data_IF_645648540154
#
_entry.id   IF_645648540154
#
_cell.length_a   1.000
_cell.length_b   1.000
_cell.length_c   1.000
_cell.angle_alpha   90.00
_cell.angle_beta   90.00
_cell.angle_gamma   90.00
#
_symmetry.space_group_name_H-M   'P 1'
#
loop_
_entity.id
_entity.type
_entity.pdbx_description
1 polymer ?
#
# COMPACT_ATOMS: atom_id res chain seq x y z
N UNK A 1 -5.98 15.35 -13.51
CA UNK A 1 -5.38 14.06 -13.12
C UNK A 1 -4.82 14.42 -11.69
N UNK A 2 -5.25 13.25 -10.72
CA UNK A 2 -4.50 13.48 -9.31
C UNK A 2 -3.32 13.14 -9.67
N UNK A 3 -2.64 13.69 -8.76
CA UNK A 3 -1.18 13.96 -8.44
C UNK A 3 -0.99 11.87 -7.75
N UNK A 4 0.49 11.57 -7.83
CA UNK A 4 0.26 10.10 -6.99
C UNK A 4 -0.11 10.06 -5.61
N UNK A 5 -1.09 9.11 -4.76
CA UNK A 5 -0.84 8.88 -3.73
C UNK A 5 0.02 8.64 -3.13
N UNK A 6 0.88 9.43 -1.98
CA UNK A 6 1.91 8.93 -0.87
C UNK A 6 1.29 8.59 0.47
N UNK A 7 2.24 7.63 0.84
CA UNK A 7 1.86 7.21 2.52
C UNK A 7 2.55 5.81 2.18
N UNK A 8 2.23 5.79 3.73
CA UNK A 8 3.53 4.26 4.20
C UNK A 8 2.32 3.19 3.60
N UNK A 9 2.89 1.68 3.21
CA UNK A 9 2.63 0.83 2.68
C UNK A 9 2.54 -0.09 4.34
N UNK A 10 1.24 -0.59 4.74
CA UNK A 10 1.32 -1.54 5.59
C UNK A 10 0.60 -2.87 4.87
N UNK A 11 1.40 -4.01 5.20
CA UNK A 11 0.93 -5.48 5.30
C UNK A 11 0.70 -5.78 6.72
N UNK A 12 -0.32 -6.66 6.64
CA UNK A 12 -0.84 -7.68 7.73
C UNK A 12 -1.90 -8.73 7.23
N UNK A 13 -1.90 -9.85 8.18
CA UNK A 13 -3.36 -10.85 8.19
C UNK A 13 -4.08 -10.63 9.16
N UNK A 14 -5.08 -11.24 8.37
CA UNK A 14 -6.99 -10.50 9.44
C UNK A 14 -7.81 -11.98 9.14
N UNK A 15 -8.18 -12.37 10.13
CA UNK A 15 -9.36 -13.11 9.72
C UNK A 15 -10.71 -12.06 9.34
N UNK A 16 -10.99 -12.90 8.21
CA UNK A 16 -12.17 -11.98 7.45
C UNK A 16 -13.23 -13.23 7.65
N UNK A 17 -14.32 -12.69 8.43
CA UNK A 17 -15.57 -13.61 8.78
C UNK A 17 -16.80 -13.67 7.38
N UNK A 18 -16.50 -12.59 6.87
CA UNK A 18 -17.61 -12.67 5.11
C UNK A 18 -16.52 -13.69 4.53
N UNK A 19 -15.19 -13.95 4.48
CA UNK A 19 -14.10 -15.04 3.51
C UNK A 19 -14.28 -16.06 4.22
N UNK A 20 -14.76 -16.08 5.47
CA UNK A 20 -14.20 -17.26 6.25
C UNK A 20 -12.68 -17.92 6.35
N UNK A 21 -11.90 -16.79 6.67
CA UNK A 21 -10.10 -17.55 5.97
C UNK A 21 -9.62 -16.13 6.41
N UNK A 22 -8.36 -16.54 6.78
CA UNK A 22 -7.37 -15.63 6.67
C UNK A 22 -6.93 -14.97 5.89
N UNK A 23 -6.83 -13.32 5.63
CA UNK A 23 -6.50 -12.66 4.21
C UNK A 23 -5.35 -11.70 4.68
N UNK A 24 -4.15 -11.70 3.25
CA UNK A 24 -3.34 -10.90 3.46
C UNK A 24 -4.19 -9.37 3.07
N UNK A 25 -4.03 -8.44 3.82
CA UNK A 25 -4.39 -6.58 3.53
C UNK A 25 -3.36 -6.18 3.35
N UNK A 26 -3.13 -5.25 2.24
CA UNK A 26 -2.52 -3.97 2.06
C UNK A 26 -3.18 -3.11 2.20
N UNK A 27 -2.54 -2.03 2.77
CA UNK A 27 -3.40 -1.02 2.63
C UNK A 27 -1.77 0.45 2.13
N UNK A 28 -2.52 1.79 2.08
CA UNK A 28 -1.68 2.92 2.19
C UNK A 28 -2.26 3.90 3.03
N UNK A 29 -1.37 3.88 4.29
CA UNK A 29 -1.96 5.26 5.22
C UNK A 29 -1.40 6.42 5.12
N UNK A 30 -2.31 7.18 4.42
CA UNK A 30 -2.11 8.69 4.16
C UNK A 30 -1.23 9.46 5.79
N UNK A 31 -1.76 8.83 6.39
CA UNK A 31 -1.77 9.33 8.18
C UNK A 31 -2.43 8.59 9.11
N UNK A 32 -1.16 8.15 9.86
CA UNK A 32 -1.36 7.20 10.99
C UNK A 32 -0.77 5.91 10.87
N UNK A 33 -1.01 5.09 11.87
CA UNK A 33 -0.72 3.48 11.41
C UNK A 33 -2.31 2.84 11.52
N UNK A 34 -2.75 1.76 10.92
CA UNK A 34 -4.13 1.29 10.63
C UNK A 34 -4.35 0.83 12.76
N UNK A 35 -5.61 1.15 12.68
CA UNK A 35 -6.20 0.82 14.14
C UNK A 35 -5.84 2.17 14.98
N UNK A 36 -5.52 3.11 14.73
CA UNK A 36 -4.84 4.27 15.72
C UNK A 36 -5.79 4.93 14.92
N UNK A 37 -6.59 6.58 16.14
CA UNK A 37 -7.86 7.56 15.67
C UNK A 37 -7.26 8.77 14.92
N UNK A 38 -6.16 8.58 14.68
CA UNK A 38 -5.33 9.79 13.12
C UNK A 38 -5.29 8.80 12.17
N UNK A 39 -5.54 7.44 11.44
CA UNK A 39 -5.46 6.77 10.48
C UNK A 39 -6.14 7.49 9.51
N UNK A 40 -6.00 7.42 8.79
CA UNK A 40 -5.97 7.91 6.73
C UNK A 40 -5.84 6.95 5.76
N UNK A 41 -6.73 6.72 5.51
CA UNK A 41 -6.45 6.09 4.18
C UNK A 41 -6.25 6.31 3.04
N UNK A 42 -5.21 6.19 2.42
CA UNK A 42 -4.78 6.58 1.06
C UNK A 42 -5.60 6.42 -0.49
N UNK A 43 -5.55 4.90 -0.33
CA UNK A 43 -6.53 4.19 -1.42
C UNK A 43 -7.15 3.00 -0.93
N UNK A 44 -8.23 2.51 -0.79
CA UNK A 44 -8.81 1.40 -0.80
C UNK A 44 -8.53 0.40 -0.23
N UNK A 45 -8.38 -0.71 0.57
CA UNK A 45 -7.73 -2.03 0.91
C UNK A 45 -7.52 -2.82 0.20
N UNK A 46 -6.34 -3.63 -0.42
CA UNK A 46 -6.80 -4.83 -1.25
C UNK A 46 -6.31 -6.05 -0.53
N UNK A 47 -7.78 -6.83 -0.72
CA UNK A 47 -7.70 -8.12 -0.21
C UNK A 47 -6.22 -9.28 -1.22
N UNK A 48 -5.90 -10.11 -0.50
CA UNK A 48 -4.73 -10.84 -0.90
C UNK A 48 -3.79 -10.17 -2.60
N UNK A 49 -3.25 -9.21 -1.76
CA UNK A 49 -2.20 -8.17 -3.28
C UNK A 49 -0.99 -9.00 -3.17
N UNK A 50 -0.91 -9.33 -4.59
CA UNK A 50 -0.12 -10.17 -5.50
C UNK A 50 0.52 -9.27 -6.06
N UNK A 51 2.20 -9.38 -5.88
CA UNK A 51 2.70 -8.47 -6.56
C UNK A 51 3.35 -8.93 -8.20
N UNK A 52 3.30 -8.87 -9.23
CA UNK A 52 3.30 -8.94 -10.38
C UNK A 52 4.76 -9.07 -10.99
N UNK A 53 5.16 -7.62 -10.86
CA UNK A 53 6.80 -7.60 -11.60
C UNK A 53 7.73 -6.58 -10.60
N UNK A 54 8.85 -6.49 -10.45
CA UNK A 54 9.61 -5.29 -9.61
C UNK A 54 11.17 -5.47 -10.10
N UNK A 55 11.26 -4.32 -10.06
CA UNK A 55 12.82 -3.68 -10.09
C UNK A 55 13.24 -2.86 -8.64
N UNK A 56 14.23 -2.53 -9.00
CA UNK A 56 14.79 -1.89 -7.34
C UNK A 56 14.39 -0.60 -7.11
N UNK A 57 13.51 0.16 -7.99
CA UNK A 57 12.79 1.59 -7.27
C UNK A 57 11.63 1.85 -7.91
N UNK A 58 10.72 0.81 -8.32
CA UNK A 58 9.58 0.35 -8.73
C UNK A 58 9.22 -0.83 -8.78
N UNK A 59 7.86 -0.94 -8.34
CA UNK A 59 7.10 -2.29 -8.55
C UNK A 59 5.76 -1.99 -9.65
N UNK A 60 6.05 -3.15 -10.38
CA UNK A 60 4.60 -2.78 -10.99
C UNK A 60 3.56 -3.94 -10.88
N UNK A 61 2.23 -3.46 -10.98
CA UNK A 61 0.98 -4.15 -10.59
C UNK A 61 1.00 -4.94 -9.39
N UNK A 62 0.31 -4.41 -8.03
CA UNK A 62 0.11 -5.40 -6.91
C UNK A 62 -1.54 -5.16 -7.29
N UNK A 63 -1.68 -6.42 -7.95
CA UNK A 63 -3.15 -6.82 -8.30
C UNK A 63 -3.57 -7.45 -6.79
N UNK A 64 -5.31 -6.86 -6.51
CA UNK A 64 -5.84 -7.01 -5.15
C UNK A 64 -7.65 -7.05 -5.79
N UNK A 65 -8.49 -7.67 -4.50
CA UNK A 65 -9.50 -7.37 -4.80
C UNK A 65 -10.19 -5.94 -3.70
N UNK A 66 -11.06 -5.55 -3.58
CA UNK A 66 -11.76 -4.61 -2.76
C UNK A 66 -13.23 -4.83 -2.73
N UNK A 67 -13.83 -4.95 -1.93
CA UNK A 67 -15.39 -5.42 -1.80
C UNK A 67 -16.07 -4.16 -1.68
N UNK A 68 -16.71 -3.62 -2.30
CA UNK A 68 -17.85 -2.30 -2.83
C UNK A 68 -19.36 -2.92 -2.92
N UNK A 69 -20.01 -2.89 -1.43
CA UNK A 69 -21.86 -3.08 -1.33
C UNK A 69 -21.83 -4.85 -2.21
N UNK A 70 -20.61 -5.58 -1.29
CA UNK A 70 -21.34 -6.51 -1.23
C UNK A 70 -20.06 -7.81 -2.89
N UNK A 71 -19.91 -6.84 -3.66
CA UNK A 71 -19.22 -6.85 -4.88
C UNK A 71 -17.61 -6.75 -5.15
N UNK A 72 -17.05 -7.78 -6.03
CA UNK A 72 -15.66 -7.68 -5.63
C UNK A 72 -15.45 -6.99 -7.01
N UNK A 73 -14.47 -6.33 -6.94
CA UNK A 73 -13.27 -5.26 -7.91
C UNK A 73 -12.35 -5.45 -8.00
N UNK A 74 -11.34 -6.23 -9.07
CA UNK A 74 -10.20 -6.48 -8.91
C UNK A 74 -9.67 -5.01 -9.23
N UNK A 75 -8.61 -4.95 -8.92
CA UNK A 75 -7.62 -3.46 -8.95
C UNK A 75 -6.46 -3.98 -9.33
N UNK A 76 -5.80 -2.79 -9.98
CA UNK A 76 -4.12 -3.01 -9.89
C UNK A 76 -3.23 -1.83 -9.79
N UNK A 77 -2.38 -1.47 -9.01
CA UNK A 77 -1.31 -0.50 -8.39
C UNK A 77 0.13 -0.20 -8.75
N UNK A 78 0.37 0.43 -9.30
CA UNK A 78 1.81 1.18 -9.73
C UNK A 78 2.07 1.42 -8.24
N UNK A 79 3.14 1.30 -7.82
CA UNK A 79 4.11 1.51 -7.04
C UNK A 79 5.32 1.96 -7.24
N UNK A 80 6.27 3.22 -6.66
CA UNK A 80 6.97 3.92 -6.88
C UNK A 80 7.81 3.78 -5.22
N UNK A 81 8.66 3.28 -4.52
CA UNK A 81 9.28 3.54 -3.74
C UNK A 81 10.86 5.05 -3.65
N UNK A 82 10.78 6.03 -2.74
CA UNK A 82 11.98 6.65 -2.80
C UNK A 82 12.72 5.93 -1.39
N UNK A 83 14.26 5.71 -1.98
CA UNK A 83 14.94 5.26 -0.75
C UNK A 83 15.02 7.23 -0.15
N UNK A 84 14.11 7.18 1.23
CA UNK A 84 14.50 8.20 2.27
C UNK A 84 16.48 7.79 2.63
N UNK A 85 17.03 8.47 1.87
CA UNK A 85 18.63 8.74 2.23
C UNK A 85 18.45 9.17 3.72
N UNK A 86 19.41 8.71 4.68
CA UNK A 86 19.44 9.76 5.61
C UNK A 86 20.37 11.27 6.01
N UNK A 87 19.43 11.96 6.44
CA UNK A 87 20.06 13.34 6.28
C UNK A 87 21.49 13.37 6.36
N UNK A 88 22.34 12.56 6.66
CA UNK A 88 23.59 12.56 6.86
C UNK A 88 24.55 12.34 5.42
N UNK A 89 23.54 11.08 4.77
CA UNK A 89 24.15 10.87 3.29
C UNK A 89 23.63 12.01 2.21
N UNK A 90 22.73 12.77 1.87
CA UNK A 90 22.51 14.01 1.73
C UNK A 90 22.88 14.98 1.61
N UNK A 91 23.62 15.14 2.80
CA UNK A 91 24.87 16.48 2.91
C UNK A 91 26.21 15.88 2.62
N UNK A 92 26.52 14.96 2.74
CA UNK A 92 27.80 14.37 1.80
C UNK A 92 27.80 14.71 0.31
N UNK A 93 26.63 14.87 -0.29
CA UNK A 93 27.11 14.84 -1.92
C UNK A 93 26.58 16.59 -2.55
N UNK A 94 26.59 17.33 -1.47
CA UNK A 94 26.92 18.98 -1.90
C UNK A 94 28.75 19.32 -1.13
N UNK A 95 29.28 18.84 -2.14
CA UNK A 95 30.32 19.25 -2.49
C UNK A 95 31.22 19.05 -4.16
#
# INVERSE_FOLDING_TARGET
MDGPYSGRVHMYSQYRADLRRQVVIMELAAEGNPGQPNYRQAIPQLLDPAMLTFNSEKGMVITGFEELSGARYYQGWWLQWYHQLPDWFLATTRN
#
